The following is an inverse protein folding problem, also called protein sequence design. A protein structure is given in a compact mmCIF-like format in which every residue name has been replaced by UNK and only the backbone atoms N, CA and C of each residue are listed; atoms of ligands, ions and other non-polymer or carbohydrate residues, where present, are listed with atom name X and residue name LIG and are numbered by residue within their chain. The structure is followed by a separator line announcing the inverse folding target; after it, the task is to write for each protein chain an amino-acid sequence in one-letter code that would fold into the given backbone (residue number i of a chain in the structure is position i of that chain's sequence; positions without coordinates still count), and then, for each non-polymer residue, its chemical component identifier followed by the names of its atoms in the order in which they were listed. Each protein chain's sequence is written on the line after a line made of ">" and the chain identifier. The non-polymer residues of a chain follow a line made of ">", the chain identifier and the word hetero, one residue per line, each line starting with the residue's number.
data_IF_879816243721
#
_entry.id   IF_879816243721
#
_cell.length_a   1.000
_cell.length_b   1.000
_cell.length_c   1.000
_cell.angle_alpha   90.00
_cell.angle_beta   90.00
_cell.angle_gamma   90.00
#
_symmetry.space_group_name_H-M   'P 1'
#
loop_
_entity.id
_entity.type
_entity.pdbx_description
1 polymer ?
#
# COMPACT_ATOMS: atom_id res chain seq x y z
N UNK A 1 16.91 -0.51 10.52
CA UNK A 1 15.05 -0.53 9.90
C UNK A 1 14.81 0.47 11.29
N UNK A 2 13.96 1.01 11.31
CA UNK A 2 13.67 2.12 13.00
C UNK A 2 12.41 1.56 12.98
N UNK A 3 12.16 1.46 14.08
CA UNK A 3 11.09 0.69 14.40
C UNK A 3 9.59 1.03 13.95
N UNK A 4 9.01 0.56 13.77
CA UNK A 4 7.38 0.97 12.67
C UNK A 4 6.70 1.71 14.09
N UNK A 5 6.96 1.04 15.20
CA UNK A 5 5.87 1.51 16.50
C UNK A 5 6.13 2.85 16.66
N UNK A 6 6.91 3.32 16.50
CA UNK A 6 7.30 4.96 16.87
C UNK A 6 6.60 5.80 16.30
N UNK A 7 6.05 5.35 15.13
CA UNK A 7 5.23 6.13 13.86
C UNK A 7 3.83 5.93 14.38
N UNK A 8 3.75 4.69 15.55
CA UNK A 8 2.47 5.29 15.39
C UNK A 8 2.11 5.82 16.87
N UNK A 9 2.90 6.76 17.57
CA UNK A 9 2.29 8.22 18.21
C UNK A 9 2.11 9.22 17.02
N UNK A 10 2.47 9.12 15.72
CA UNK A 10 2.52 10.44 15.14
C UNK A 10 1.03 10.51 14.73
N UNK A 11 0.60 11.81 14.70
CA UNK A 11 -0.84 12.07 14.60
C UNK A 11 -1.52 11.90 13.81
N UNK A 12 -0.98 11.84 12.45
CA UNK A 12 -1.92 11.41 11.33
C UNK A 12 -2.10 9.76 11.28
N UNK A 13 -1.46 9.23 11.91
CA UNK A 13 -1.20 7.28 12.22
C UNK A 13 -2.42 7.20 13.32
N UNK A 14 -2.67 7.89 14.05
CA UNK A 14 -3.43 8.07 14.72
C UNK A 14 -4.65 8.50 14.65
N UNK A 15 -4.84 9.24 13.89
CA UNK A 15 -6.09 9.79 13.00
C UNK A 15 -6.85 8.59 12.31
N UNK A 16 -5.70 7.41 11.58
CA UNK A 16 -6.50 6.62 10.95
C UNK A 16 -6.80 5.45 11.90
N UNK A 17 -5.98 5.01 12.73
CA UNK A 17 -6.49 4.07 13.92
C UNK A 17 -7.64 4.64 14.78
N UNK A 18 -7.92 6.08 14.96
CA UNK A 18 -8.97 6.17 15.64
C UNK A 18 -10.49 6.52 14.98
N UNK A 19 -10.17 6.96 13.62
CA UNK A 19 -11.04 5.99 12.89
C UNK A 19 -12.17 5.23 12.79
N UNK A 20 -13.48 5.49 12.44
CA UNK A 20 -14.69 4.34 12.94
C UNK A 20 -14.38 3.04 11.67
N UNK A 21 -14.60 2.30 12.06
CA UNK A 21 -14.68 1.13 10.90
C UNK A 21 -15.93 1.45 9.76
N UNK A 22 -15.43 1.79 8.87
CA UNK A 22 -16.40 2.05 7.66
C UNK A 22 -17.23 0.54 6.81
N UNK A 23 -18.47 0.82 6.32
CA UNK A 23 -18.68 -0.65 5.88
C UNK A 23 -17.85 -1.52 4.45
N UNK A 24 -17.06 -0.31 4.21
CA UNK A 24 -16.25 -0.80 2.72
C UNK A 24 -15.07 -1.94 3.73
N UNK A 25 -14.35 -1.60 4.59
CA UNK A 25 -13.32 -2.14 5.29
C UNK A 25 -13.42 -3.69 5.82
N UNK A 26 -14.10 -4.41 5.02
CA UNK A 26 -14.32 -5.84 4.91
C UNK A 26 -12.95 -6.46 4.21
N UNK A 27 -12.75 -7.51 4.53
CA UNK A 27 -12.09 -8.57 4.55
C UNK A 27 -11.44 -8.51 2.79
N UNK A 28 -10.27 -8.68 2.38
CA UNK A 28 -9.31 -8.88 1.24
C UNK A 28 -8.16 -8.54 1.24
N UNK A 29 -7.67 -8.41 0.63
CA UNK A 29 -5.92 -8.28 0.67
C UNK A 29 -5.37 -6.80 0.26
N UNK A 30 -4.28 -6.92 0.68
CA UNK A 30 -2.94 -5.26 1.01
C UNK A 30 -1.97 -6.21 -0.01
N UNK A 31 -1.87 -5.06 -1.73
CA UNK A 31 -1.06 -5.15 -2.30
C UNK A 31 -0.11 -4.26 -2.33
N UNK A 32 1.14 -4.55 -2.96
CA UNK A 32 2.31 -3.62 -3.55
C UNK A 32 2.44 -4.62 -4.63
N UNK A 33 2.90 -3.38 -5.87
CA UNK A 33 3.29 -3.97 -7.29
C UNK A 33 4.44 -2.85 -7.81
N UNK A 34 5.55 -3.66 -8.06
CA UNK A 34 6.72 -2.36 -8.31
C UNK A 34 6.31 -2.02 -9.67
N UNK A 35 6.75 -0.75 -10.22
CA UNK A 35 6.53 -0.52 -11.35
C UNK A 35 7.85 -0.84 -12.06
N UNK A 36 7.86 -1.74 -13.32
CA UNK A 36 9.24 -2.04 -14.16
C UNK A 36 10.62 -2.46 -13.05
N UNK A 37 11.65 -1.92 -13.24
CA UNK A 37 13.00 -2.37 -12.28
C UNK A 37 13.27 -0.94 -11.37
N UNK A 38 12.10 -0.06 -11.46
CA UNK A 38 11.76 1.04 -10.37
C UNK A 38 11.81 0.97 -8.94
N UNK A 39 12.49 1.81 -8.06
CA UNK A 39 11.93 1.95 -6.67
C UNK A 39 10.47 2.58 -6.54
N UNK A 40 9.75 2.39 -7.36
CA UNK A 40 8.36 2.55 -7.20
C UNK A 40 7.75 1.97 -7.03
N UNK A 41 6.56 2.00 -6.14
CA UNK A 41 5.53 1.42 -6.19
C UNK A 41 4.37 1.38 -5.61
N UNK A 42 3.43 0.74 -6.00
CA UNK A 42 2.07 0.43 -6.21
C UNK A 42 1.43 0.07 -4.70
N UNK A 43 0.26 0.90 -4.14
CA UNK A 43 0.04 0.03 -2.80
C UNK A 43 -1.79 0.16 -2.34
N UNK A 44 -1.81 -0.52 -3.07
CA UNK A 44 -3.85 -0.64 -2.57
C UNK A 44 -4.12 -1.26 -1.98
N UNK A 45 -5.68 -1.90 -2.19
CA UNK A 45 -5.85 -3.14 -2.00
C UNK A 45 -7.21 -3.33 -3.10
N UNK A 46 -7.80 -4.53 -2.34
CA UNK A 46 -8.59 -5.07 -3.47
C UNK A 46 -9.19 -6.77 -2.97
N UNK A 47 -10.38 -6.70 -2.99
CA UNK A 47 -11.51 -8.03 -2.90
C UNK A 47 -11.04 -9.02 -3.69
N UNK A 48 -10.70 -8.10 -4.85
CA UNK A 48 -10.95 -9.70 -5.97
C UNK A 48 -9.35 -10.01 -5.58
N UNK A 49 -9.27 -11.70 -6.20
CA UNK A 49 -8.55 -12.54 -6.35
C UNK A 49 -6.85 -11.37 -7.07
N UNK A 50 -5.87 -11.55 -6.43
CA UNK A 50 -4.64 -11.48 -6.46
C UNK A 50 -4.25 -11.51 -8.06
N UNK A 51 -4.41 -12.54 -8.93
CA UNK A 51 -3.81 -12.68 -9.84
C UNK A 51 -4.81 -11.89 -11.00
N UNK A 52 -5.78 -11.89 -10.57
CA UNK A 52 -7.15 -10.79 -11.58
C UNK A 52 -6.77 -9.37 -11.55
N UNK A 53 -6.62 -8.75 -10.46
CA UNK A 53 -6.90 -7.52 -9.99
C UNK A 53 -4.94 -7.02 -10.60
N UNK A 54 -4.13 -8.01 -10.50
CA UNK A 54 -2.92 -7.86 -11.70
C UNK A 54 -3.01 -7.57 -12.88
N UNK A 55 -3.77 -8.75 -13.37
CA UNK A 55 -3.59 -8.77 -14.88
C UNK A 55 -4.76 -7.43 -15.62
N UNK A 56 -5.21 -6.91 -14.07
CA UNK A 56 -6.61 -5.94 -14.59
C UNK A 56 -5.45 -4.61 -14.74
N UNK A 57 -4.56 -4.34 -14.17
CA UNK A 57 -3.65 -3.11 -13.75
C UNK A 57 -2.96 -3.41 -14.93
N UNK A 58 -2.09 -4.54 -15.44
CA UNK A 58 -1.53 -4.54 -16.45
C UNK A 58 -2.00 -4.39 -17.86
N UNK A 59 -3.84 -4.49 -18.02
CA UNK A 59 -4.31 -4.30 -19.26
C UNK A 59 -4.54 -2.74 -19.30
N UNK A 60 -5.11 -2.29 -17.71
CA UNK A 60 -5.60 -0.55 -18.32
C UNK A 60 -4.51 0.31 -17.66
N UNK A 61 -2.87 -0.10 -17.57
CA UNK A 61 -1.94 0.66 -17.63
C UNK A 61 -0.71 -0.11 -18.01
N UNK A 62 -0.13 -0.77 -19.17
CA UNK A 62 0.14 -1.41 -19.66
C UNK A 62 1.56 -1.13 -19.35
N UNK A 63 1.86 0.54 -19.50
CA UNK A 63 2.79 1.53 -20.10
C UNK A 63 3.57 1.44 -18.35
N UNK A 64 3.10 0.96 -17.45
CA UNK A 64 4.07 1.27 -16.08
C UNK A 64 4.87 -0.33 -16.00
N UNK A 65 4.51 -0.87 -16.78
CA UNK A 65 5.29 -2.42 -16.67
C UNK A 65 5.47 -3.25 -15.29
N UNK A 66 4.46 -3.51 -14.62
CA UNK A 66 4.22 -4.30 -13.27
C UNK A 66 4.98 -5.43 -12.84
N UNK A 67 5.76 -5.47 -12.09
CA UNK A 67 6.25 -6.23 -11.92
C UNK A 67 6.33 -6.62 -10.48
N UNK A 68 6.92 -7.95 -9.68
CA UNK A 68 6.71 -8.46 -8.67
C UNK A 68 5.36 -7.87 -7.61
N UNK A 69 4.90 -9.33 -7.38
CA UNK A 69 3.56 -9.36 -7.18
C UNK A 69 3.72 -9.32 -5.25
N UNK A 70 3.39 -8.61 -4.43
CA UNK A 70 3.70 -8.55 -2.89
C UNK A 70 1.99 -8.85 -2.12
N UNK A 71 1.28 -9.45 -2.00
CA UNK A 71 -0.03 -9.73 -1.39
C UNK A 71 -0.08 -10.45 0.18
N UNK A 72 -1.23 -9.74 1.03
CA UNK A 72 -1.25 -10.22 2.08
C UNK A 72 -2.71 -10.13 2.31
N UNK A 73 -3.59 -11.18 2.99
CA UNK A 73 -4.91 -11.02 3.24
C UNK A 73 -5.12 -10.67 4.42
N UNK A 74 -5.79 -9.68 4.49
CA UNK A 74 -6.35 -8.80 6.10
C UNK A 74 -7.53 -8.64 6.13
N UNK A 75 -8.13 -9.14 7.35
CA UNK A 75 -9.63 -8.90 7.60
C UNK A 75 -10.39 -7.43 7.50
N UNK A 76 -9.45 -6.35 7.69
CA UNK A 76 -9.60 -4.87 7.17
C UNK A 76 -8.61 -3.93 6.13
N UNK A 77 -8.72 -4.48 5.25
CA UNK A 77 -7.95 -4.29 4.15
C UNK A 77 -7.75 -3.17 3.37
N UNK A 78 -8.80 -2.19 3.74
CA UNK A 78 -8.50 -0.85 3.47
C UNK A 78 -7.68 -0.51 4.22
N UNK A 79 -8.30 -0.38 5.70
CA UNK A 79 -7.96 0.58 6.59
C UNK A 79 -6.28 0.40 6.88
N UNK A 80 -5.91 -0.96 6.81
CA UNK A 80 -4.54 -1.84 6.44
C UNK A 80 -3.52 -0.61 5.58
N UNK A 81 -4.53 -0.54 4.34
CA UNK A 81 -3.97 -0.05 3.47
C UNK A 81 -3.64 1.83 3.49
N UNK A 82 -4.63 2.25 4.30
CA UNK A 82 -4.40 3.78 5.17
C UNK A 82 -3.52 3.58 5.46
N UNK A 83 -3.16 2.69 6.75
CA UNK A 83 -2.25 2.87 7.56
C UNK A 83 -0.48 2.73 7.30
N UNK A 84 -0.61 1.79 5.93
CA UNK A 84 0.71 1.46 5.09
C UNK A 84 0.64 3.18 4.24
N UNK A 85 -0.02 3.67 3.65
CA UNK A 85 0.32 5.05 3.08
C UNK A 85 0.37 6.32 4.03
N UNK A 86 0.08 6.18 5.27
CA UNK A 86 0.32 7.03 6.44
C UNK A 86 1.69 6.74 6.76
N UNK A 87 2.08 5.22 7.32
CA UNK A 87 3.37 4.87 7.32
C UNK A 87 4.66 5.20 6.78
N UNK A 88 4.39 5.05 5.38
CA UNK A 88 4.84 5.58 4.18
C UNK A 88 5.23 6.89 4.11
N UNK A 89 4.07 7.99 4.22
CA UNK A 89 4.12 9.26 4.41
C UNK A 89 5.43 10.01 5.83
N UNK A 90 4.87 9.56 6.97
CA UNK A 90 5.43 9.85 7.68
C UNK A 90 7.02 9.14 7.88
N UNK A 91 7.59 8.24 7.35
CA UNK A 91 8.93 8.14 6.80
C UNK A 91 9.14 8.82 5.65
N UNK A 92 8.70 10.14 5.32
CA UNK A 92 9.52 10.66 4.28
C UNK A 92 9.28 10.33 3.03
N UNK A 93 8.24 9.35 2.66
CA UNK A 93 8.60 8.65 1.68
C UNK A 93 7.77 9.37 0.70
N UNK A 94 7.90 9.67 -0.79
CA UNK A 94 7.01 10.65 -1.92
C UNK A 94 6.14 9.97 -2.84
N UNK A 95 4.69 10.22 -1.76
CA UNK A 95 3.66 10.03 -2.98
C UNK A 95 3.42 11.13 -4.17
N UNK A 96 3.72 10.38 -5.48
CA UNK A 96 4.05 11.44 -6.26
C UNK A 96 2.36 11.12 -6.75
N UNK A 97 1.50 11.71 -7.14
CA UNK A 97 0.46 11.63 -8.25
C UNK A 97 0.91 11.67 -9.50
N UNK A 98 0.95 10.77 -10.19
CA UNK A 98 1.30 10.33 -11.73
C UNK A 98 0.41 10.23 -12.41
N UNK A 99 0.30 11.04 -13.49
CA UNK A 99 -0.33 10.87 -14.33
C UNK A 99 -0.12 9.84 -15.09
N UNK A 100 -1.28 8.59 -15.75
CA UNK A 100 -1.01 7.37 -16.42
C UNK A 100 -1.42 8.32 -18.06
N UNK A 101 -1.03 8.36 -18.82
CA UNK A 101 -0.71 7.99 -20.14
C UNK A 101 -1.85 7.62 -20.73
N UNK A 102 -2.03 5.84 -19.86
CA UNK A 102 -2.78 4.78 -20.90
C UNK A 102 -4.40 5.16 -20.15
N UNK A 103 -4.43 5.04 -18.95
CA UNK A 103 -5.92 5.34 -18.13
C UNK A 103 -6.84 6.68 -18.21
N UNK A 104 -5.78 7.79 -17.95
CA UNK A 104 -5.63 9.22 -18.25
C UNK A 104 -5.81 9.62 -16.93
N UNK A 105 -6.08 8.74 -15.44
CA UNK A 105 -6.05 8.92 -14.28
C UNK A 105 -4.77 9.58 -13.76
N UNK A 106 -4.74 10.30 -12.80
CA UNK A 106 -3.55 10.49 -11.25
C UNK A 106 -3.75 9.53 -10.45
N UNK A 107 -2.25 8.21 -10.38
CA UNK A 107 -2.87 7.82 -9.44
C UNK A 107 -1.79 8.43 -8.10
N UNK A 108 -2.77 8.07 -7.14
CA UNK A 108 -2.26 8.53 -5.75
C UNK A 108 -1.68 7.25 -5.00
N UNK A 109 -1.51 6.26 -5.54
CA UNK A 109 -1.25 5.32 -4.90
C UNK A 109 0.17 4.45 -5.23
N UNK A 110 1.14 5.42 -5.41
CA UNK A 110 2.37 5.03 -5.95
C UNK A 110 3.56 5.80 -5.31
N UNK A 111 4.32 5.10 -4.79
CA UNK A 111 5.82 5.63 -3.38
C UNK A 111 6.48 5.35 -3.89
N UNK A 112 7.72 6.37 -4.37
CA UNK A 112 9.06 6.62 -4.21
C UNK A 112 9.88 6.05 -3.25
N UNK A 113 10.30 4.26 -3.03
CA UNK A 113 11.15 4.22 -2.19
C UNK A 113 12.83 4.14 -2.27
N UNK A 114 13.65 4.50 -1.27
CA UNK A 114 15.07 4.53 -1.36
C UNK A 114 15.32 2.83 -2.02
N UNK A 115 16.40 2.95 -3.00
CA UNK A 115 16.72 2.00 -2.65
C UNK A 115 17.10 0.80 -2.29
N UNK A 116 17.36 0.97 -0.82
CA UNK A 116 17.48 0.23 0.33
C UNK A 116 16.57 -0.01 0.95
N UNK A 117 15.26 0.44 0.80
CA UNK A 117 13.97 -0.40 0.86
C UNK A 117 13.59 -1.57 -0.47
N UNK A 118 14.17 -2.42 0.34
CA UNK A 118 13.88 -3.45 -0.80
C UNK A 118 12.85 -4.22 -0.87
N UNK A 119 12.77 -5.30 -1.27
CA UNK A 119 11.28 -6.27 -1.08
C UNK A 119 10.59 -6.73 0.20
N UNK A 120 11.55 -7.19 1.25
CA UNK A 120 11.37 -7.42 2.34
C UNK A 120 11.11 -6.32 3.34
N UNK A 121 11.12 -4.93 3.02
CA UNK A 121 10.82 -3.75 3.73
C UNK A 121 9.97 -3.76 3.85
N UNK A 122 8.82 -3.73 2.39
CA UNK A 122 7.99 -4.10 2.01
C UNK A 122 7.19 -4.86 2.52
N UNK A 123 7.32 -6.10 2.48
CA UNK A 123 6.42 -7.49 3.23
C UNK A 123 6.63 -6.98 4.47
N UNK A 124 7.52 -6.55 5.25
CA UNK A 124 7.44 -6.43 6.76
C UNK A 124 6.28 -4.98 6.70
N UNK A 125 6.91 -3.48 5.98
CA UNK A 125 5.36 -2.81 6.61
C UNK A 125 4.01 -3.48 6.45
N UNK A 126 3.99 -4.17 5.49
CA UNK A 126 2.17 -4.91 5.02
C UNK A 126 1.90 -5.87 6.57
N UNK A 127 3.06 -6.45 7.06
CA UNK A 127 2.28 -7.37 7.71
C UNK A 127 2.45 -6.70 9.15
N UNK A 128 3.17 -5.63 9.87
CA UNK A 128 3.31 -4.81 11.04
C UNK A 128 2.03 -3.92 10.66
N UNK A 129 1.88 -3.37 9.80
CA UNK A 129 0.00 -2.25 9.48
C UNK A 129 -0.88 -3.55 9.89
N UNK A 130 -0.97 -5.03 9.10
CA UNK A 130 -1.72 -5.63 8.94
C UNK A 130 -1.98 -6.10 10.78
N UNK A 131 -1.25 -6.55 11.31
CA UNK A 131 -0.95 -6.56 12.96
C UNK A 131 -1.32 -5.66 13.71
N UNK A 132 -1.18 -3.95 13.59
CA UNK A 132 -1.75 -3.33 14.30
C UNK A 132 -2.96 -3.10 14.25
N UNK A 133 -3.99 -3.01 13.34
CA UNK A 133 -5.33 -2.92 12.55
C UNK A 133 -5.89 -4.27 13.23
N UNK A 134 -5.71 -5.56 12.96
CA UNK A 134 -5.99 -6.42 13.53
C UNK A 134 -6.05 -6.67 14.83
N UNK A 135 -5.32 -6.17 15.54
CA UNK A 135 -4.75 -5.93 17.23
C UNK A 135 -5.90 -4.81 17.62
N UNK A 136 -6.16 -4.10 17.26
CA UNK A 136 -7.53 -2.74 17.56
C UNK A 136 -8.58 -3.06 17.15
N UNK A 137 -8.77 -4.22 16.04
CA UNK A 137 -10.41 -3.88 15.72
C UNK A 137 -10.41 -5.30 15.47
#
# INVERSE_FOLDING_TARGET
>A
MPSFYYLLFCPSVRRILAAPLTPHENSGSVYALRLGYSYTFKIGQTKRPCCTRFAEHCRRCPSNGYTAERYLKCRYAKKTEQLVHALLREMGMQCTPTPCNDCGTHHCEFFNLPPEFDGDCIDDLLVFAKSVVEYIY
#
